data_IF_371858938838
#
_entry.id   IF_371858938838
#
_cell.length_a   1.000
_cell.length_b   1.000
_cell.length_c   1.000
_cell.angle_alpha   90.00
_cell.angle_beta   90.00
_cell.angle_gamma   90.00
#
_symmetry.space_group_name_H-M   'P 1'
#
loop_
_entity.id
_entity.type
_entity.pdbx_description
1 polymer ?
#
# COMPACT_ATOMS: atom_id res chain seq x y z
N UNK A 1 -9.80 -10.79 9.38
CA UNK A 1 -10.00 -10.48 8.08
C UNK A 1 -9.16 -10.78 6.87
N UNK A 2 -9.40 -11.61 6.18
CA UNK A 2 -8.25 -12.29 5.23
C UNK A 2 -7.42 -11.00 4.25
N UNK A 3 -6.68 -11.29 3.65
CA UNK A 3 -6.36 -10.28 2.21
C UNK A 3 -7.51 -10.67 1.33
N UNK A 4 -7.84 -9.49 0.81
CA UNK A 4 -9.12 -9.72 -0.43
C UNK A 4 -8.33 -10.26 -1.51
N UNK A 5 -6.93 -10.59 -2.24
CA UNK A 5 -6.47 -10.81 -3.01
C UNK A 5 -5.38 -11.74 -2.55
N UNK A 6 -5.15 -13.13 -3.38
CA UNK A 6 -4.32 -14.11 -3.17
C UNK A 6 -2.63 -13.59 -3.17
N UNK A 7 -1.68 -14.24 -3.00
CA UNK A 7 -0.34 -14.34 -3.46
C UNK A 7 -0.99 -14.36 -4.69
N UNK A 8 0.52 -13.86 -5.69
CA UNK A 8 0.82 -14.29 -7.18
C UNK A 8 1.87 -15.04 -7.06
N UNK A 9 2.52 -15.64 -5.76
CA UNK A 9 3.34 -16.81 -5.82
C UNK A 9 3.19 -17.76 -4.99
N UNK A 10 2.83 -19.34 -5.62
CA UNK A 10 2.64 -20.20 -5.45
C UNK A 10 2.99 -20.83 -3.64
N UNK A 11 2.41 -21.26 -2.63
CA UNK A 11 2.92 -21.32 -1.29
C UNK A 11 2.94 -20.09 -0.62
N UNK A 12 3.32 -18.89 -1.17
CA UNK A 12 3.46 -17.65 -0.36
C UNK A 12 1.88 -16.90 0.11
N UNK A 13 2.28 -16.48 1.75
CA UNK A 13 1.30 -15.82 2.57
C UNK A 13 0.90 -14.52 1.79
N UNK A 14 -0.38 -14.20 1.38
CA UNK A 14 -0.74 -12.75 0.75
C UNK A 14 -0.09 -11.54 1.42
N UNK A 15 0.37 -10.98 0.78
CA UNK A 15 0.88 -9.80 1.42
C UNK A 15 0.82 -8.39 0.61
N UNK A 16 1.10 -7.10 0.71
CA UNK A 16 1.41 -6.45 -0.43
C UNK A 16 2.01 -6.66 -1.27
N UNK A 17 3.73 -7.34 -1.59
CA UNK A 17 4.41 -7.53 -1.91
C UNK A 17 4.41 -8.90 -3.48
N UNK A 18 3.76 -9.83 -2.53
CA UNK A 18 3.65 -11.06 -3.39
C UNK A 18 2.00 -10.63 -3.98
N UNK A 19 1.29 -9.40 -3.51
CA UNK A 19 -0.52 -9.54 -4.51
C UNK A 19 -0.01 -8.65 -5.84
N UNK A 20 1.01 -7.43 -5.65
CA UNK A 20 1.51 -6.93 -6.45
C UNK A 20 2.37 -7.55 -7.84
N UNK A 21 2.57 -8.72 -7.37
CA UNK A 21 3.69 -9.71 -8.39
C UNK A 21 2.35 -10.14 -9.48
N UNK A 22 0.93 -10.24 -9.62
CA UNK A 22 -0.05 -10.33 -10.12
C UNK A 22 0.31 -9.13 -11.48
N UNK A 23 0.56 -8.18 -11.19
CA UNK A 23 0.92 -6.95 -12.31
C UNK A 23 2.18 -5.88 -11.78
N UNK A 24 3.42 -6.25 -12.22
CA UNK A 24 4.75 -5.73 -11.49
C UNK A 24 4.72 -4.45 -12.05
N UNK A 25 4.15 -3.84 -13.37
CA UNK A 25 4.09 -3.04 -13.59
C UNK A 25 3.43 -1.60 -12.66
N UNK A 26 1.78 -1.99 -12.23
CA UNK A 26 1.40 -1.26 -11.33
C UNK A 26 2.14 -1.75 -10.31
N UNK A 27 3.08 -1.96 -9.25
CA UNK A 27 3.95 -1.91 -8.45
C UNK A 27 4.46 -1.05 -8.08
N UNK A 28 5.85 -0.83 -9.99
CA UNK A 28 6.22 0.43 -9.95
C UNK A 28 5.70 1.55 -10.19
N UNK A 29 4.30 1.82 -10.74
CA UNK A 29 3.73 2.89 -10.79
C UNK A 29 3.06 3.35 -9.16
N UNK A 30 2.98 2.57 -8.44
CA UNK A 30 2.66 2.85 -6.69
C UNK A 30 3.60 3.58 -6.41
N UNK A 31 4.80 2.28 -5.86
CA UNK A 31 5.83 3.16 -5.96
C UNK A 31 6.52 4.67 -6.02
N UNK A 32 6.14 4.60 -7.19
CA UNK A 32 6.47 6.41 -8.05
C UNK A 32 5.79 7.34 -7.04
N UNK A 33 4.08 7.16 -6.99
CA UNK A 33 3.34 7.73 -6.79
C UNK A 33 3.19 7.63 -4.92
N UNK A 34 3.38 6.49 -4.38
CA UNK A 34 3.65 6.89 -3.11
C UNK A 34 4.76 7.09 -2.22
N UNK A 35 5.69 6.89 -3.43
CA UNK A 35 7.03 7.63 -2.74
C UNK A 35 7.02 8.94 -2.94
N UNK A 36 6.54 9.84 -3.41
CA UNK A 36 6.36 11.17 -4.28
C UNK A 36 5.33 11.95 -3.20
N UNK A 37 4.32 10.94 -2.71
CA UNK A 37 3.82 11.66 -1.69
C UNK A 37 4.35 11.68 -0.26
N UNK A 38 4.98 10.70 0.06
CA UNK A 38 5.96 10.72 1.12
C UNK A 38 7.15 11.56 1.22
N UNK A 39 7.88 11.58 -0.02
CA UNK A 39 8.99 12.26 0.30
C UNK A 39 8.87 13.70 -0.56
N UNK A 40 8.05 14.18 -0.94
CA UNK A 40 7.42 15.60 -1.41
C UNK A 40 6.80 16.15 -0.65
N UNK A 41 6.47 17.47 -0.99
CA UNK A 41 4.98 18.47 -0.81
C UNK A 41 5.27 19.32 0.22
N UNK A 42 4.23 19.70 0.84
CA UNK A 42 4.32 20.85 1.67
C UNK A 42 3.76 20.36 3.33
N UNK A 43 3.02 19.39 3.38
CA UNK A 43 3.18 18.78 4.85
C UNK A 43 4.13 17.71 5.44
N UNK A 44 3.96 17.99 6.54
CA UNK A 44 5.08 16.86 7.36
C UNK A 44 4.64 16.16 7.47
N UNK A 45 6.14 15.15 7.70
CA UNK A 45 5.46 13.59 8.05
C UNK A 45 4.35 13.30 9.01
N UNK A 46 4.58 14.17 9.92
CA UNK A 46 3.27 13.31 11.54
C UNK A 46 1.84 13.47 10.78
N UNK A 47 1.64 14.45 9.75
CA UNK A 47 0.39 14.69 9.26
C UNK A 47 0.34 14.14 7.80
N UNK A 48 1.06 13.57 7.24
CA UNK A 48 0.77 12.10 5.68
C UNK A 48 0.18 11.18 7.31
N UNK A 49 1.21 10.69 8.10
CA UNK A 49 1.14 9.71 8.33
C UNK A 49 -0.37 9.78 9.47
N UNK A 50 -0.74 10.66 9.78
CA UNK A 50 -2.24 10.67 10.53
C UNK A 50 -3.44 10.24 9.73
N UNK A 51 -3.20 11.18 8.30
CA UNK A 51 -4.30 11.19 7.07
C UNK A 51 -4.03 9.10 6.07
N UNK A 52 -3.00 8.82 6.83
CA UNK A 52 -2.67 7.56 5.95
C UNK A 52 -3.85 6.67 6.95
N UNK A 53 -3.24 6.74 8.35
CA UNK A 53 -4.18 5.65 9.27
C UNK A 53 -5.84 6.09 9.42
N UNK A 54 -5.97 7.52 9.17
CA UNK A 54 -7.26 7.75 9.00
C UNK A 54 -8.18 7.23 8.06
N UNK A 55 -7.27 7.33 6.46
CA UNK A 55 -7.81 6.42 5.08
C UNK A 55 -8.18 4.58 5.64
N UNK A 56 -6.96 4.57 6.14
CA UNK A 56 -7.00 3.58 6.19
C UNK A 56 -8.18 2.60 7.35
N UNK A 57 -8.56 3.44 8.43
CA UNK A 57 -9.45 2.70 9.11
C UNK A 57 -10.74 3.34 8.31
N UNK A 58 -10.99 3.92 7.78
CA UNK A 58 -12.15 4.69 6.73
C UNK A 58 -12.80 3.59 5.87
N UNK A 59 -11.25 3.15 5.15
CA UNK A 59 -11.57 1.65 4.05
C UNK A 59 -11.56 0.35 4.53
N UNK A 60 -11.43 0.61 6.66
CA UNK A 60 -11.69 -0.73 6.47
C UNK A 60 -10.31 -1.81 6.41
N UNK A 61 -8.99 -0.78 6.31
CA UNK A 61 -7.93 -1.76 6.47
C UNK A 61 -7.44 -1.52 7.27
N UNK A 62 -6.78 -2.96 8.38
CA UNK A 62 -6.62 -3.17 9.26
C UNK A 62 -5.11 -3.56 9.33
N UNK A 63 -3.96 -2.93 9.82
CA UNK A 63 -2.85 -3.74 10.18
C UNK A 63 -2.88 -5.20 10.39
#
# INVERSE_FOLDING_TARGET
MGARISSAVPGQTANFGTAFQHVPELAERFRYLYGTMWQEGVLDHPTKELARMRCARVNGCHN
#
